data_IF_905910337943
#
_entry.id   IF_905910337943
#
_cell.length_a   1.000
_cell.length_b   1.000
_cell.length_c   1.000
_cell.angle_alpha   90.00
_cell.angle_beta   90.00
_cell.angle_gamma   90.00
#
_symmetry.space_group_name_H-M   'P 1'
#
loop_
_entity.id
_entity.type
_entity.pdbx_description
1 polymer ?
#
# COMPACT_ATOMS: atom_id res chain seq x y z
N UNK A 1 -22.01 16.57 -23.63
CA UNK A 1 -22.53 15.96 -21.99
C UNK A 1 -21.56 17.45 -21.39
N UNK A 2 -21.94 18.48 -20.28
CA UNK A 2 -20.60 19.06 -19.81
C UNK A 2 -20.44 18.40 -18.23
N UNK A 3 -20.07 18.32 -17.89
CA UNK A 3 -19.71 18.21 -16.18
C UNK A 3 -18.95 19.21 -15.52
N UNK A 4 -19.54 19.81 -14.42
CA UNK A 4 -18.77 20.99 -13.84
C UNK A 4 -18.69 20.57 -12.26
N UNK A 5 -17.27 20.39 -11.78
CA UNK A 5 -17.19 19.78 -10.51
C UNK A 5 -16.72 21.30 -9.64
N UNK A 6 -17.09 21.10 -8.27
CA UNK A 6 -16.89 21.61 -6.95
C UNK A 6 -16.18 20.92 -5.85
N UNK A 7 -14.97 20.70 -5.44
CA UNK A 7 -15.49 19.79 -4.21
C UNK A 7 -15.23 20.96 -3.07
N UNK A 8 -15.31 20.22 -1.98
CA UNK A 8 -15.17 20.85 -0.64
C UNK A 8 -15.41 20.07 0.70
N UNK A 9 -14.13 20.01 1.29
CA UNK A 9 -13.50 18.81 2.23
C UNK A 9 -13.98 17.25 1.78
N UNK A 10 -15.17 16.42 2.10
CA UNK A 10 -15.40 15.49 2.22
C UNK A 10 -16.52 15.59 1.30
N UNK A 11 -17.26 16.13 0.54
CA UNK A 11 -18.53 16.60 -0.58
C UNK A 11 -17.47 16.78 -1.84
N UNK A 12 -17.99 16.76 -2.97
CA UNK A 12 -18.42 16.92 -4.34
C UNK A 12 -19.59 17.10 -4.56
N UNK A 13 -19.77 18.33 -5.26
CA UNK A 13 -20.69 18.38 -6.11
C UNK A 13 -20.70 18.72 -7.46
N UNK A 14 -21.38 17.61 -8.04
CA UNK A 14 -21.52 17.45 -9.75
C UNK A 14 -22.71 17.69 -9.86
N UNK A 15 -22.58 19.29 -11.09
CA UNK A 15 -23.59 19.40 -12.03
C UNK A 15 -23.09 18.52 -13.70
N UNK A 16 -24.10 17.94 -13.86
CA UNK A 16 -24.34 17.24 -14.81
C UNK A 16 -24.77 18.26 -16.33
N UNK A 17 -24.63 18.41 -17.17
CA UNK A 17 -25.94 18.80 -18.03
C UNK A 17 -25.46 17.88 -19.82
N UNK A 18 -26.50 17.59 -20.33
CA UNK A 18 -26.71 16.98 -21.54
C UNK A 18 -27.41 15.71 -21.67
N UNK A 19 -27.17 14.64 -22.25
CA UNK A 19 -27.38 13.21 -22.00
C UNK A 19 -26.67 12.30 -21.07
N UNK A 20 -27.31 11.61 -20.33
CA UNK A 20 -26.14 9.88 -19.79
C UNK A 20 -26.53 9.03 -20.31
N UNK A 21 -26.09 8.66 -21.69
CA UNK A 21 -26.00 7.51 -22.48
C UNK A 21 -25.08 6.88 -22.24
N UNK A 22 -24.50 5.09 -22.83
CA UNK A 22 -23.65 4.88 -22.29
C UNK A 22 -22.15 5.55 -22.98
N UNK A 23 -22.20 6.42 -24.19
CA UNK A 23 -20.71 6.99 -23.92
C UNK A 23 -20.62 8.35 -22.97
N UNK A 24 -21.36 8.84 -22.72
CA UNK A 24 -21.10 9.44 -21.64
C UNK A 24 -21.09 9.22 -20.27
N UNK A 25 -21.55 7.69 -19.90
CA UNK A 25 -21.51 7.68 -18.92
C UNK A 25 -20.25 6.84 -18.18
N UNK A 26 -19.66 6.87 -19.24
CA UNK A 26 -17.99 6.31 -19.01
C UNK A 26 -17.09 7.29 -18.68
N UNK A 27 -17.34 8.28 -19.38
CA UNK A 27 -16.76 9.91 -19.10
C UNK A 27 -16.97 10.43 -17.37
N UNK A 28 -18.25 10.37 -17.10
CA UNK A 28 -19.17 10.71 -15.92
C UNK A 28 -17.93 9.78 -14.75
N UNK A 29 -18.10 8.71 -15.06
CA UNK A 29 -17.62 6.86 -14.26
C UNK A 29 -16.26 7.53 -14.21
N UNK A 30 -15.61 8.04 -14.70
CA UNK A 30 -13.57 8.60 -14.47
C UNK A 30 -13.85 9.80 -13.73
N UNK A 31 -14.81 10.37 -14.27
CA UNK A 31 -14.67 11.77 -13.33
C UNK A 31 -15.16 11.51 -11.75
N UNK A 32 -15.96 10.76 -11.66
CA UNK A 32 -16.34 10.22 -9.76
C UNK A 32 -15.57 10.02 -9.53
N UNK A 33 -15.04 8.62 -10.35
CA UNK A 33 -13.88 7.69 -9.58
C UNK A 33 -12.21 8.49 -9.16
N UNK A 34 -12.34 10.20 -9.85
CA UNK A 34 -11.74 10.97 -9.48
C UNK A 34 -11.82 11.97 -7.86
N UNK A 35 -12.87 12.11 -8.22
CA UNK A 35 -13.68 12.74 -6.90
C UNK A 35 -13.62 11.16 -5.53
N UNK A 36 -14.24 10.55 -5.60
CA UNK A 36 -13.68 9.12 -4.54
C UNK A 36 -11.13 8.95 -4.49
N UNK A 37 -11.16 9.33 -5.24
CA UNK A 37 -9.86 9.28 -5.39
C UNK A 37 -9.11 10.75 -4.64
N UNK A 38 -10.00 11.67 -4.87
CA UNK A 38 -9.44 13.33 -4.01
C UNK A 38 -10.02 12.61 -3.00
N UNK A 39 -10.55 11.81 -2.50
CA UNK A 39 -11.36 11.65 -0.68
C UNK A 39 -12.43 11.95 -0.37
N UNK A 40 -12.75 12.48 -1.45
CA UNK A 40 -14.47 12.68 -1.10
C UNK A 40 -15.65 11.88 -0.85
N UNK A 41 -15.85 11.39 0.11
CA UNK A 41 -17.08 10.31 0.45
C UNK A 41 -18.17 10.19 0.62
N UNK A 42 -18.99 12.38 0.03
CA UNK A 42 -20.34 12.25 -0.33
C UNK A 42 -20.16 13.23 -1.60
N UNK A 43 -21.02 12.27 -2.57
CA UNK A 43 -20.95 12.52 -4.39
C UNK A 43 -22.42 13.62 -4.11
N UNK A 44 -22.62 14.85 -4.86
CA UNK A 44 -23.86 15.36 -4.99
C UNK A 44 -24.22 15.39 -6.18
N UNK A 45 -25.18 14.54 -7.30
CA UNK A 45 -25.32 14.87 -8.54
C UNK A 45 -26.50 15.55 -8.67
N UNK A 46 -26.05 17.01 -9.13
CA UNK A 46 -27.06 17.95 -10.06
C UNK A 46 -27.35 17.39 -11.28
N UNK A 47 -28.57 17.00 -11.49
CA UNK A 47 -29.24 16.38 -12.77
C UNK A 47 -29.77 17.21 -13.31
N UNK A 48 -30.35 18.63 -13.08
CA UNK A 48 -31.54 19.36 -13.31
C UNK A 48 -31.41 19.65 -15.20
N UNK A 49 -30.18 20.12 -15.31
CA UNK A 49 -29.41 19.52 -17.09
C UNK A 49 -29.82 18.68 -17.44
N UNK A 50 -29.84 17.72 -17.10
CA UNK A 50 -29.82 16.17 -17.76
C UNK A 50 -31.29 15.62 -18.52
N UNK A 51 -31.04 15.63 -19.29
CA UNK A 51 -32.46 15.85 -20.70
C UNK A 51 -32.94 14.15 -20.92
N UNK A 52 -31.83 13.36 -20.71
CA UNK A 52 -31.89 11.87 -20.86
C UNK A 52 -30.74 10.96 -19.83
N UNK A 53 -31.23 9.42 -19.28
CA UNK A 53 -30.82 8.77 -18.87
C UNK A 53 -30.97 7.22 -19.56
N UNK A 54 -29.74 6.76 -19.64
CA UNK A 54 -30.05 5.24 -20.05
C UNK A 54 -29.75 4.17 -18.97
N UNK A 55 -30.01 3.13 -19.01
CA UNK A 55 -29.38 1.71 -18.06
C UNK A 55 -28.07 2.08 -17.87
N UNK A 56 -27.17 2.68 -18.66
CA UNK A 56 -26.11 2.68 -18.14
C UNK A 56 -25.39 3.63 -17.37
N UNK A 57 -25.77 5.28 -17.47
CA UNK A 57 -26.14 6.57 -16.89
C UNK A 57 -26.92 5.85 -15.45
N UNK A 58 -27.63 4.62 -15.26
CA UNK A 58 -28.02 4.65 -14.08
C UNK A 58 -27.30 3.35 -13.56
N UNK A 59 -26.30 2.79 -13.90
CA UNK A 59 -25.31 1.22 -13.71
C UNK A 59 -24.31 2.34 -13.16
N UNK A 60 -23.91 3.50 -13.57
CA UNK A 60 -22.53 4.43 -12.80
C UNK A 60 -23.13 4.83 -11.73
N UNK A 61 -24.38 5.87 -11.57
CA UNK A 61 -25.16 5.76 -9.70
C UNK A 61 -24.76 4.94 -8.96
N UNK A 62 -25.38 3.82 -9.36
CA UNK A 62 -25.35 2.63 -8.42
C UNK A 62 -24.43 2.11 -8.42
N UNK A 63 -23.10 2.35 -8.93
CA UNK A 63 -21.62 1.57 -8.88
C UNK A 63 -21.39 2.53 -7.89
N UNK A 64 -21.38 3.86 -7.53
CA UNK A 64 -20.58 5.08 -7.14
C UNK A 64 -21.48 4.56 -5.36
N UNK A 65 -22.95 4.75 -5.45
CA UNK A 65 -23.70 4.75 -4.65
C UNK A 65 -23.22 3.37 -3.74
N UNK A 66 -23.43 2.37 -4.29
CA UNK A 66 -22.81 1.42 -3.51
C UNK A 66 -21.20 1.16 -3.27
N UNK A 67 -20.39 2.20 -3.62
CA UNK A 67 -18.60 2.48 -3.33
C UNK A 67 -18.59 2.74 -2.27
N UNK A 68 -19.22 3.66 -2.01
CA UNK A 68 -19.50 5.21 -0.87
C UNK A 68 -19.97 4.53 0.33
N UNK A 69 -21.15 3.81 -0.14
CA UNK A 69 -21.48 2.93 1.45
C UNK A 69 -20.67 2.59 1.96
N UNK A 70 -19.73 1.24 1.33
CA UNK A 70 -18.97 0.45 1.59
C UNK A 70 -18.22 1.38 2.42
N UNK A 71 -17.73 2.53 2.05
CA UNK A 71 -16.78 3.49 2.40
C UNK A 71 -17.06 4.27 3.76
N UNK A 72 -18.62 4.16 3.97
CA UNK A 72 -19.29 4.98 5.47
C UNK A 72 -19.89 6.59 4.92
N UNK A 73 -19.79 6.93 3.15
CA UNK A 73 -19.96 7.95 2.29
C UNK A 73 -21.63 7.56 1.78
N UNK A 74 -22.20 8.52 1.04
CA UNK A 74 -23.61 8.28 0.16
C UNK A 74 -23.02 9.04 -1.27
N UNK A 75 -23.98 8.60 -2.13
CA UNK A 75 -24.30 9.25 -3.20
C UNK A 75 -25.63 9.87 -2.62
N UNK A 76 -25.89 11.08 -3.46
CA UNK A 76 -27.32 11.58 -3.50
C UNK A 76 -27.61 12.11 -4.78
N UNK A 77 -28.97 12.09 -5.09
CA UNK A 77 -29.41 13.29 -6.72
C UNK A 77 -30.19 14.30 -6.27
N UNK A 78 -29.60 15.42 -6.64
CA UNK A 78 -29.90 16.20 -6.35
C UNK A 78 -31.19 17.32 -7.95
N UNK A 79 -32.16 17.40 -7.38
CA UNK A 79 -32.58 18.84 -8.50
C UNK A 79 -32.68 17.78 -10.14
N UNK A 80 -33.38 16.40 -10.20
CA UNK A 80 -33.45 15.77 -11.15
C UNK A 80 -34.47 16.46 -11.99
N UNK A 81 -33.87 16.52 -13.67
CA UNK A 81 -35.02 16.73 -14.52
C UNK A 81 -36.17 16.01 -14.36
N UNK A 82 -37.42 16.31 -14.83
CA UNK A 82 -38.93 15.22 -14.75
C UNK A 82 -38.53 14.15 -15.31
N UNK A 83 -37.60 14.09 -17.04
CA UNK A 83 -37.71 13.17 -17.41
C UNK A 83 -36.76 11.80 -16.70
N UNK A 84 -35.76 12.22 -15.77
CA UNK A 84 -34.82 11.64 -15.14
C UNK A 84 -35.46 11.14 -13.78
N UNK A 85 -36.15 11.68 -12.91
CA UNK A 85 -36.97 11.28 -12.08
C UNK A 85 -37.90 10.44 -12.45
N UNK A 86 -38.63 10.28 -13.39
CA UNK A 86 -39.33 9.88 -13.60
C UNK A 86 -38.48 7.85 -14.22
N UNK A 87 -37.36 8.07 -14.97
CA UNK A 87 -36.78 7.12 -14.91
C UNK A 87 -36.57 6.23 -13.88
N UNK A 88 -35.71 7.26 -12.76
CA UNK A 88 -35.21 6.67 -11.72
C UNK A 88 -36.40 5.85 -10.69
N UNK A 89 -37.99 6.54 -10.75
CA UNK A 89 -39.21 6.00 -10.23
C UNK A 89 -39.16 4.88 -10.84
N UNK A 90 -39.45 4.93 -11.70
CA UNK A 90 -39.99 3.71 -12.48
C UNK A 90 -38.80 2.58 -12.25
N UNK A 91 -37.57 2.57 -12.55
CA UNK A 91 -36.73 1.59 -12.20
C UNK A 91 -36.32 0.77 -10.57
N UNK A 92 -37.19 1.63 -9.46
CA UNK A 92 -36.97 1.66 -8.33
C UNK A 92 -35.53 2.01 -7.70
N UNK A 93 -34.92 2.77 -8.16
CA UNK A 93 -33.56 3.18 -8.19
C UNK A 93 -33.37 4.60 -7.03
N UNK A 94 -34.46 5.25 -6.97
CA UNK A 94 -34.34 7.18 -6.47
C UNK A 94 -34.38 6.28 -4.88
N UNK A 95 -34.61 5.37 -4.21
CA UNK A 95 -34.12 5.23 -2.57
C UNK A 95 -33.01 5.21 -2.28
N UNK A 96 -32.13 4.65 -3.29
CA UNK A 96 -30.27 4.49 -3.37
C UNK A 96 -30.05 6.08 -2.86
N UNK A 97 -30.52 6.82 -3.75
CA UNK A 97 -29.73 8.31 -3.55
C UNK A 97 -30.69 9.78 -3.07
N UNK A 98 -31.62 9.03 -2.05
CA UNK A 98 -32.24 10.09 -1.65
C UNK A 98 -31.16 10.89 -0.78
N UNK A 99 -31.31 12.10 -0.64
CA UNK A 99 -30.48 12.87 0.44
C UNK A 99 -30.81 11.99 1.94
N UNK A 100 -29.21 12.23 2.11
CA UNK A 100 -29.18 11.63 3.80
C UNK A 100 -28.34 13.01 4.50
N UNK A 101 -29.09 13.11 5.42
CA UNK A 101 -28.35 14.08 6.44
C UNK A 101 -26.93 14.22 6.37
N UNK A 102 -26.24 15.10 6.01
CA UNK A 102 -24.71 15.15 6.33
C UNK A 102 -24.22 15.19 8.11
N UNK A 103 -23.61 13.58 8.43
CA UNK A 103 -22.98 13.91 9.23
C UNK A 103 -22.32 15.13 9.11
N UNK A 104 -22.64 15.78 10.37
CA UNK A 104 -22.46 16.90 10.61
C UNK A 104 -20.85 17.04 11.09
N UNK A 105 -20.67 18.28 10.47
CA UNK A 105 -18.79 18.49 10.33
C UNK A 105 -18.52 17.81 12.03
N UNK A 106 -19.74 17.97 13.13
CA UNK A 106 -19.59 17.53 14.36
C UNK A 106 -19.50 15.86 14.80
N UNK A 107 -19.75 15.04 13.50
CA UNK A 107 -19.75 14.04 14.10
C UNK A 107 -18.55 12.80 13.30
N UNK A 108 -17.90 13.62 12.12
CA UNK A 108 -16.59 12.68 11.84
C UNK A 108 -15.21 13.86 12.80
N UNK A 109 -15.40 14.34 13.72
CA UNK A 109 -14.84 15.25 14.56
C UNK A 109 -14.94 14.91 16.19
N UNK A 110 -16.17 14.28 16.42
CA UNK A 110 -16.42 13.54 17.42
C UNK A 110 -15.60 12.63 17.75
N UNK A 111 -14.59 12.15 17.08
CA UNK A 111 -13.20 11.13 17.35
C UNK A 111 -12.42 11.91 17.41
N UNK A 112 -12.18 12.75 18.85
CA UNK A 112 -11.20 13.64 19.35
C UNK A 112 -9.90 14.34 18.32
N UNK A 113 -9.71 15.25 18.68
CA UNK A 113 -8.86 16.10 18.49
C UNK A 113 -7.09 15.51 19.17
N UNK A 114 -7.88 15.01 19.87
CA UNK A 114 -6.45 14.17 21.08
C UNK A 114 -6.16 12.93 19.87
N UNK A 115 -5.53 13.18 19.01
CA UNK A 115 -4.73 12.01 18.10
C UNK A 115 -3.88 12.56 16.89
N UNK A 116 -4.58 14.04 16.48
CA UNK A 116 -3.84 14.34 15.02
C UNK A 116 -2.56 14.89 15.40
N UNK A 117 -1.63 14.15 15.19
CA UNK A 117 0.06 14.98 15.21
C UNK A 117 0.42 15.03 13.79
N UNK A 118 0.93 16.15 13.58
CA UNK A 118 2.43 16.74 12.61
C UNK A 118 3.32 15.54 12.80
N UNK A 119 3.66 15.19 11.58
CA UNK A 119 5.30 14.25 11.92
C UNK A 119 5.85 14.70 10.46
N UNK A 120 7.06 15.33 10.60
CA UNK A 120 7.20 16.13 9.56
C UNK A 120 6.18 16.43 8.37
N UNK A 121 6.27 16.52 7.23
CA UNK A 121 5.63 16.16 5.80
C UNK A 121 3.92 15.83 6.60
N UNK A 122 4.10 14.83 7.28
CA UNK A 122 2.50 14.38 7.21
C UNK A 122 1.58 14.51 8.42
N UNK A 123 0.46 14.76 8.14
CA UNK A 123 -0.39 14.60 9.17
C UNK A 123 -0.99 13.07 9.41
N UNK A 124 -0.52 12.96 10.67
CA UNK A 124 -1.32 11.43 10.88
C UNK A 124 -2.59 11.65 12.39
N UNK A 125 -3.41 10.83 11.98
CA UNK A 125 -4.52 10.55 12.62
C UNK A 125 -4.04 8.76 13.55
N UNK A 126 -3.86 9.05 14.69
CA UNK A 126 -4.08 7.57 15.15
C UNK A 126 -5.62 7.11 15.48
N UNK A 127 -5.76 5.92 15.00
CA UNK A 127 -7.58 5.35 14.83
C UNK A 127 -7.76 4.51 15.78
N UNK A 128 -6.19 3.57 16.12
CA UNK A 128 -6.43 2.40 17.36
C UNK A 128 -4.64 2.37 18.13
N UNK A 129 -4.82 2.20 19.04
CA UNK A 129 -3.83 1.82 20.11
C UNK A 129 -3.85 0.76 21.06
N UNK A 130 -2.06 -0.12 21.11
CA UNK A 130 -2.25 -1.22 22.01
C UNK A 130 -0.81 -1.00 23.08
N UNK A 131 -1.25 -0.54 23.69
CA UNK A 131 0.03 0.02 24.91
C UNK A 131 0.47 -1.77 25.16
N UNK A 132 1.82 -2.11 25.09
CA UNK A 132 2.31 -2.49 25.51
C UNK A 132 2.84 -3.62 24.20
N UNK A 133 1.91 -3.37 23.39
CA UNK A 133 1.77 -4.12 21.76
C UNK A 133 3.39 -4.44 21.37
N UNK A 134 3.47 -4.96 21.00
CA UNK A 134 5.49 -4.92 20.01
C UNK A 134 5.71 -6.05 19.14
N UNK A 135 6.61 -6.11 18.39
CA UNK A 135 6.93 -6.68 17.84
C UNK A 135 8.52 -7.52 18.24
N UNK A 136 9.11 -8.96 17.53
CA UNK A 136 9.93 -9.30 17.97
C UNK A 136 10.30 -9.55 16.36
N UNK A 137 12.00 -9.73 16.53
CA UNK A 137 12.80 -10.05 14.65
C UNK A 137 13.48 -11.28 15.04
N UNK A 138 13.50 -12.07 13.76
CA UNK A 138 15.19 -12.39 13.60
C UNK A 138 15.75 -12.34 12.32
N UNK A 139 16.57 -12.47 11.77
CA UNK A 139 16.81 -12.59 10.31
C UNK A 139 17.56 -13.37 10.14
N UNK A 140 16.89 -13.78 8.34
CA UNK A 140 17.10 -15.65 7.87
C UNK A 140 18.57 -15.44 6.68
N UNK A 141 19.53 -15.91 6.59
CA UNK A 141 20.04 -15.83 5.59
C UNK A 141 21.14 -15.07 6.24
N UNK A 142 22.24 -14.38 5.06
CA UNK A 142 23.10 -12.91 4.69
C UNK A 142 23.00 -12.80 3.58
N UNK A 143 21.80 -11.16 3.84
CA UNK A 143 22.04 -9.81 2.55
C UNK A 143 23.41 -9.70 2.46
N UNK A 144 24.68 -9.32 2.77
CA UNK A 144 25.62 -9.83 2.14
C UNK A 144 26.19 -10.01 1.08
N UNK A 145 25.62 -11.65 0.72
CA UNK A 145 25.69 -12.38 -0.13
C UNK A 145 26.09 -11.90 -1.52
N UNK A 146 25.07 -11.20 -1.75
CA UNK A 146 25.31 -10.45 -3.43
C UNK A 146 26.40 -9.29 -3.32
N UNK A 147 26.37 -8.51 -1.99
CA UNK A 147 27.37 -7.77 -1.61
C UNK A 147 29.14 -8.53 -1.63
N UNK A 148 29.28 -9.62 -1.20
CA UNK A 148 30.75 -9.92 -1.21
C UNK A 148 31.02 -10.86 -2.41
N UNK A 149 30.07 -10.53 -3.53
CA UNK A 149 30.13 -12.07 -4.58
C UNK A 149 30.09 -13.58 -3.74
N UNK A 150 29.66 -14.22 -3.11
CA UNK A 150 29.68 -15.38 -1.85
C UNK A 150 28.91 -15.91 -3.00
N UNK A 151 29.23 -17.49 -2.50
CA UNK A 151 29.03 -18.56 -3.10
C UNK A 151 27.54 -18.88 -2.13
N UNK A 152 26.04 -18.77 -2.49
CA UNK A 152 25.42 -19.66 -1.69
C UNK A 152 25.33 -20.92 -1.62
N UNK A 153 25.83 -21.04 0.03
CA UNK A 153 25.38 -22.96 0.43
C UNK A 153 23.71 -23.28 0.58
N UNK A 154 23.39 -24.20 0.05
CA UNK A 154 22.54 -25.25 0.08
C UNK A 154 21.58 -25.45 1.32
N UNK A 155 22.48 -25.06 2.56
CA UNK A 155 22.31 -25.05 4.06
C UNK A 155 22.01 -23.98 4.59
N UNK A 156 21.63 -22.25 3.64
CA UNK A 156 21.18 -21.19 4.10
C UNK A 156 19.69 -20.84 3.88
N UNK A 157 19.33 -21.94 3.53
CA UNK A 157 17.88 -21.74 3.08
C UNK A 157 16.95 -22.14 4.25
N UNK A 158 16.17 -21.19 4.64
CA UNK A 158 15.43 -21.27 5.78
C UNK A 158 14.03 -21.02 4.80
N UNK A 159 12.86 -22.12 5.51
CA UNK A 159 11.68 -22.60 5.13
C UNK A 159 10.80 -21.59 6.25
N UNK A 160 10.23 -20.62 5.72
CA UNK A 160 8.93 -19.99 6.74
C UNK A 160 7.50 -20.33 6.62
N UNK A 161 6.77 -20.20 7.60
CA UNK A 161 5.51 -20.58 7.66
C UNK A 161 5.04 -18.70 8.21
N UNK A 162 4.09 -18.22 7.84
CA UNK A 162 3.84 -16.93 7.38
C UNK A 162 2.22 -16.43 7.36
N UNK A 163 1.77 -16.80 9.03
CA UNK A 163 0.58 -16.62 9.52
C UNK A 163 0.46 -15.22 9.75
N UNK A 164 -1.57 -15.09 10.40
CA UNK A 164 -1.52 -13.91 10.40
C UNK A 164 -0.84 -12.78 11.45
N UNK A 165 -0.58 -13.24 12.05
CA UNK A 165 0.77 -12.31 13.03
C UNK A 165 2.18 -12.46 12.24
N UNK A 166 2.51 -13.09 11.96
CA UNK A 166 4.03 -12.85 10.75
C UNK A 166 3.97 -11.76 10.54
N UNK A 167 4.79 -10.58 9.84
CA UNK A 167 5.60 -10.01 8.85
C UNK A 167 6.94 -10.39 8.31
N UNK A 168 7.04 -10.38 7.26
CA UNK A 168 8.07 -10.89 6.13
C UNK A 168 8.37 -9.71 5.18
N UNK A 169 9.94 -9.28 4.83
CA UNK A 169 10.28 -9.30 3.90
C UNK A 169 11.89 -9.65 3.31
N UNK A 170 12.08 -10.09 2.27
CA UNK A 170 13.00 -9.88 1.60
C UNK A 170 13.35 -10.63 0.42
N UNK A 171 14.21 -11.83 -0.06
CA UNK A 171 14.37 -12.40 -1.25
C UNK A 171 13.90 -14.09 -0.64
N UNK A 172 13.19 -14.63 -1.41
CA UNK A 172 12.24 -16.16 -1.44
C UNK A 172 11.73 -16.36 -2.80
N UNK A 173 10.90 -17.37 -2.54
CA UNK A 173 10.02 -18.32 -3.50
C UNK A 173 9.32 -19.05 -2.81
N UNK A 174 7.68 -19.18 -3.46
CA UNK A 174 6.74 -20.21 -2.90
C UNK A 174 7.41 -21.59 -3.37
N UNK A 175 7.43 -22.21 -2.33
CA UNK A 175 8.44 -23.68 -2.63
C UNK A 175 8.30 -24.20 -1.61
N UNK A 176 8.54 -25.93 -1.43
CA UNK A 176 8.14 -26.86 -0.21
C UNK A 176 10.24 -26.80 0.13
N UNK A 177 11.01 -26.81 -0.62
CA UNK A 177 11.95 -27.30 -0.25
C UNK A 177 13.14 -26.37 -1.44
N UNK A 178 14.41 -26.04 -1.21
CA UNK A 178 15.64 -25.32 -1.81
C UNK A 178 15.58 -26.06 -3.37
N UNK A 179 15.09 -27.14 -3.74
CA UNK A 179 15.37 -27.89 -4.89
C UNK A 179 14.56 -27.45 -5.67
N UNK A 180 12.89 -27.13 -5.07
CA UNK A 180 12.05 -26.84 -5.98
C UNK A 180 11.96 -24.80 -5.95
N UNK A 181 12.90 -24.19 -5.27
CA UNK A 181 12.79 -23.28 -5.39
C UNK A 181 13.63 -22.75 -6.07
N UNK A 182 14.69 -23.31 -6.71
CA UNK A 182 15.93 -23.35 -7.38
C UNK A 182 15.61 -22.29 -8.61
N UNK A 183 16.20 -21.10 -8.85
CA UNK A 183 15.74 -20.48 -10.48
C UNK A 183 15.10 -19.41 -10.06
N UNK A 184 13.94 -19.73 -8.85
CA UNK A 184 12.88 -18.89 -8.58
C UNK A 184 12.39 -18.06 -7.70
N UNK A 185 13.96 -17.61 -6.38
CA UNK A 185 14.17 -16.67 -5.44
C UNK A 185 14.11 -14.88 -6.15
N UNK A 186 13.22 -14.28 -5.36
CA UNK A 186 13.08 -13.49 -5.93
C UNK A 186 12.32 -12.02 -5.02
N UNK A 187 12.15 -10.67 -5.12
CA UNK A 187 11.58 -10.16 -4.09
C UNK A 187 10.40 -10.85 -3.18
N UNK A 188 10.14 -10.87 -2.27
CA UNK A 188 9.01 -11.52 -1.14
C UNK A 188 8.33 -10.08 -0.25
N UNK A 189 7.25 -10.37 0.08
CA UNK A 189 6.52 -9.25 1.41
C UNK A 189 5.03 -10.43 1.62
N UNK A 190 5.47 -10.31 3.20
CA UNK A 190 4.13 -11.14 3.64
C UNK A 190 4.02 -10.28 4.72
N UNK A 191 2.36 -9.94 4.97
CA UNK A 191 2.00 -9.69 6.06
C UNK A 191 0.24 -10.05 6.42
N UNK A 192 -0.25 -9.94 7.49
CA UNK A 192 -2.21 -10.39 7.81
C UNK A 192 -2.19 -11.78 7.02
N UNK A 193 -1.72 -12.59 7.27
CA UNK A 193 -1.60 -14.14 6.23
C UNK A 193 -1.80 -13.96 5.15
N UNK A 194 -1.38 -12.90 4.31
CA UNK A 194 -0.90 -12.97 2.80
C UNK A 194 0.56 -12.66 2.72
N UNK A 195 0.75 -13.46 1.62
CA UNK A 195 2.07 -13.57 1.34
C UNK A 195 2.24 -12.81 -0.13
N UNK A 196 3.52 -12.23 -0.89
CA UNK A 196 3.59 -12.03 -2.39
C UNK A 196 4.89 -11.94 -2.30
N UNK A 197 5.43 -12.95 -3.64
CA UNK A 197 6.70 -13.30 -4.11
C UNK A 197 6.75 -12.52 -5.65
N UNK A 198 7.72 -12.23 -6.42
CA UNK A 198 7.93 -11.95 -7.70
C UNK A 198 9.09 -12.60 -8.24
N UNK A 199 8.95 -13.86 -8.63
CA UNK A 199 9.88 -14.61 -9.20
C UNK A 199 10.40 -13.97 -10.10
N UNK A 200 11.84 -14.12 -10.81
CA UNK A 200 12.59 -13.56 -11.37
C UNK A 200 11.98 -14.17 -13.52
N UNK A 201 11.67 -15.12 -13.03
CA UNK A 201 10.95 -15.87 -14.56
C UNK A 201 9.88 -15.26 -14.78
N UNK A 202 8.69 -14.83 -13.88
CA UNK A 202 7.72 -14.46 -14.08
C UNK A 202 7.23 -13.13 -15.34
N UNK A 203 8.06 -12.77 -15.88
CA UNK A 203 8.00 -11.38 -16.83
C UNK A 203 7.34 -10.52 -15.99
N UNK A 204 7.57 -10.33 -14.63
CA UNK A 204 6.86 -9.07 -13.70
C UNK A 204 5.21 -9.18 -13.12
N UNK A 205 5.30 -10.50 -13.41
CA UNK A 205 3.94 -10.98 -12.50
C UNK A 205 4.06 -11.52 -11.02
N UNK A 206 3.71 -10.59 -10.07
CA UNK A 206 4.05 -11.45 -8.83
C UNK A 206 2.56 -12.62 -8.73
N UNK A 207 3.43 -13.54 -7.75
CA UNK A 207 2.41 -15.11 -7.33
C UNK A 207 2.06 -14.37 -5.70
N UNK A 208 0.90 -14.84 -5.23
CA UNK A 208 0.72 -14.61 -3.87
C UNK A 208 -0.42 -15.42 -2.94
N UNK A 209 -0.32 -15.91 -2.12
CA UNK A 209 -0.89 -17.19 -1.16
C UNK A 209 -1.64 -16.12 0.05
N UNK A 210 -2.96 -16.25 0.24
CA UNK A 210 -3.90 -15.44 0.95
C UNK A 210 -3.97 -17.19 2.49
N UNK A 211 -3.70 -16.58 3.40
CA UNK A 211 -4.29 -17.68 4.45
C UNK A 211 -5.49 -17.99 4.70
N UNK A 212 -5.99 -19.54 4.36
CA UNK A 212 -7.37 -19.70 4.05
C UNK A 212 -7.22 -21.11 5.43
N UNK A 213 -8.27 -20.86 6.40
CA UNK A 213 -8.37 -21.91 7.61
C UNK A 213 -7.15 -22.80 7.59
N UNK A 214 -6.36 -24.01 7.65
CA UNK A 214 -5.06 -24.93 7.61
C UNK A 214 -4.22 -24.19 6.60
N UNK A 215 -4.12 -23.79 5.27
CA UNK A 215 -3.50 -23.11 4.58
C UNK A 215 -2.78 -21.60 5.15
N UNK A 216 -1.23 -21.44 5.37
CA UNK A 216 -0.30 -20.48 5.55
C UNK A 216 0.68 -20.35 4.56
N UNK A 217 0.82 -19.16 3.80
CA UNK A 217 1.78 -19.13 3.10
C UNK A 217 3.25 -20.09 3.36
N UNK A 218 3.79 -20.64 3.04
CA UNK A 218 5.29 -21.36 2.83
C UNK A 218 6.20 -20.55 1.92
N UNK A 219 7.67 -20.23 2.37
CA UNK A 219 8.36 -19.24 1.23
C UNK A 219 9.82 -20.15 1.54
N UNK A 220 10.88 -20.80 0.94
CA UNK A 220 12.02 -20.84 0.69
C UNK A 220 12.53 -19.28 0.62
N UNK A 221 13.41 -18.87 1.96
CA UNK A 221 14.16 -17.64 1.90
C UNK A 221 15.39 -18.14 1.49
N UNK A 222 16.20 -17.27 0.64
CA UNK A 222 17.87 -16.51 0.74
C UNK A 222 18.29 -15.43 1.57
N UNK A 223 17.08 -14.54 2.24
CA UNK A 223 17.53 -13.98 3.09
C UNK A 223 15.84 -12.80 3.22
N UNK A 224 16.09 -12.80 4.79
CA UNK A 224 14.49 -12.48 5.07
C UNK A 224 15.16 -11.58 6.43
N UNK A 225 14.07 -10.53 6.98
CA UNK A 225 13.45 -10.12 8.29
C UNK A 225 12.60 -10.92 8.39
N UNK A 226 12.15 -11.72 9.38
CA UNK A 226 10.97 -12.26 10.16
C UNK A 226 10.52 -12.01 11.36
N UNK A 227 9.41 -11.05 10.89
CA UNK A 227 8.84 -10.15 12.75
C UNK A 227 7.57 -11.04 13.01
N UNK A 228 7.61 -11.12 14.52
CA UNK A 228 6.29 -12.03 14.76
C UNK A 228 5.82 -10.81 16.03
N UNK A 229 4.50 -10.72 16.25
CA UNK A 229 4.23 -9.90 17.13
C UNK A 229 2.72 -9.29 16.98
N UNK A 230 2.46 -7.90 17.60
CA UNK A 230 1.38 -7.21 17.21
C UNK A 230 1.48 -6.16 16.98
N UNK A 231 0.57 -5.02 16.44
CA UNK A 231 0.77 -3.86 16.03
C UNK A 231 0.52 -3.21 17.11
N UNK A 232 1.27 -1.94 17.90
CA UNK A 232 1.03 -1.10 19.10
C UNK A 232 0.32 0.17 18.40
N UNK A 233 0.03 0.56 17.37
CA UNK A 233 -0.63 1.63 17.05
C UNK A 233 -0.88 1.74 15.05
N UNK A 234 -2.38 2.02 15.53
CA UNK A 234 -2.68 2.24 13.53
C UNK A 234 -3.41 3.55 13.28
N UNK A 235 -2.42 4.11 12.45
CA UNK A 235 -2.93 5.82 12.10
C UNK A 235 -3.13 5.83 10.80
N UNK A 236 -3.68 6.53 10.63
CA UNK A 236 -4.17 7.42 8.75
C UNK A 236 -3.06 8.66 8.73
N UNK A 237 -2.95 8.50 7.42
CA UNK A 237 -2.03 9.52 6.83
C UNK A 237 -2.36 10.38 5.87
N UNK A 238 -2.43 11.33 5.89
CA UNK A 238 -2.20 12.65 4.65
C UNK A 238 -1.24 13.62 4.37
N UNK A 239 -1.01 13.88 3.12
CA UNK A 239 -0.18 14.82 2.68
C UNK A 239 -0.59 16.40 3.35
N UNK A 240 0.51 16.82 4.29
CA UNK A 240 0.44 18.15 4.84
C UNK A 240 0.22 18.90 4.04
N UNK A 241 -0.84 19.94 3.94
CA UNK A 241 -0.75 21.30 3.22
C UNK A 241 -0.05 22.51 3.94
N UNK A 242 0.59 22.35 4.72
CA UNK A 242 1.72 23.42 5.14
C UNK A 242 3.18 23.12 4.31
N UNK A 243 3.74 21.67 4.00
CA UNK A 243 4.98 21.27 3.31
C UNK A 243 4.66 21.09 1.86
N UNK A 244 5.80 21.64 1.46
CA UNK A 244 5.93 21.72 0.20
C UNK A 244 6.16 20.41 -0.57
N UNK A 245 5.26 19.21 -1.31
CA UNK A 245 5.27 18.26 -1.98
C UNK A 245 4.88 17.44 -1.24
N UNK A 246 4.54 16.22 -1.81
CA UNK A 246 3.97 14.67 -1.27
C UNK A 246 5.21 13.82 -0.62
N UNK A 247 4.57 13.53 0.72
CA UNK A 247 5.33 12.91 1.78
C UNK A 247 6.14 11.34 1.01
N UNK A 248 7.10 11.41 1.16
CA UNK A 248 8.17 10.43 0.73
C UNK A 248 8.48 8.76 1.71
N UNK A 249 8.90 8.25 1.06
CA UNK A 249 9.52 7.05 2.03
C UNK A 249 9.95 7.04 3.04
N UNK A 250 10.84 7.95 3.36
CA UNK A 250 11.30 8.18 4.12
C UNK A 250 10.77 9.25 5.40
N UNK A 251 9.91 10.11 5.07
CA UNK A 251 8.63 10.58 5.86
C UNK A 251 8.05 9.22 6.65
N UNK A 252 7.99 8.40 6.16
CA UNK A 252 6.89 7.59 6.54
C UNK A 252 7.63 6.78 7.25
N UNK A 253 8.98 6.10 6.87
CA UNK A 253 9.50 5.43 8.06
C UNK A 253 9.84 6.53 9.13
N UNK A 254 10.16 7.81 8.87
CA UNK A 254 10.42 8.95 10.48
C UNK A 254 9.27 8.75 10.99
N UNK A 255 7.72 8.14 10.31
CA UNK A 255 6.41 8.98 11.39
C UNK A 255 6.69 7.54 11.93
N UNK A 256 7.00 6.34 11.02
CA UNK A 256 6.53 4.76 12.07
C UNK A 256 7.57 5.03 13.17
N UNK A 257 8.69 5.81 13.34
CA UNK A 257 9.31 5.64 14.68
C UNK A 257 8.93 6.36 15.52
N UNK A 258 8.20 7.53 15.41
CA UNK A 258 7.73 8.87 15.70
C UNK A 258 6.49 8.80 16.61
N UNK A 259 5.62 7.20 15.85
CA UNK A 259 4.44 6.86 16.65
C UNK A 259 4.20 5.51 17.23
N UNK A 260 5.90 4.74 16.97
CA UNK A 260 6.06 3.66 17.82
C UNK A 260 6.56 4.16 19.23
N UNK A 261 7.39 5.55 19.22
CA UNK A 261 7.87 5.72 20.34
C UNK A 261 9.46 5.07 20.31
N UNK A 262 9.62 4.56 19.69
CA UNK A 262 11.10 3.68 19.35
C UNK A 262 11.79 3.81 18.42
N UNK A 263 13.16 3.79 18.42
CA UNK A 263 14.52 3.88 17.63
C UNK A 263 13.84 2.99 16.61
N UNK A 264 13.52 1.65 16.82
CA UNK A 264 13.39 0.50 15.69
C UNK A 264 12.56 0.31 15.51
N UNK A 265 11.49 0.78 14.40
CA UNK A 265 9.85 -0.14 14.15
C UNK A 265 9.64 -0.42 12.80
N UNK A 266 8.38 -1.60 12.86
CA UNK A 266 7.81 -2.47 11.62
C UNK A 266 6.96 -1.64 11.12
N UNK A 267 7.12 -1.43 10.08
CA UNK A 267 5.05 -0.94 9.28
C UNK A 267 4.68 -1.55 8.27
N UNK A 268 3.59 -2.06 8.59
CA UNK A 268 2.59 -1.95 7.42
C UNK A 268 2.04 -1.65 7.27
N UNK A 269 1.45 -0.64 5.48
CA UNK A 269 0.94 -0.31 5.18
C UNK A 269 0.01 -0.16 4.21
N UNK A 270 -1.07 0.53 3.73
CA UNK A 270 -2.05 0.55 2.73
C UNK A 270 -1.90 2.00 2.09
N UNK A 271 -1.24 2.14 0.77
CA UNK A 271 -1.21 3.73 0.87
C UNK A 271 -1.34 4.12 -1.00
N UNK A 272 -2.41 4.79 -1.30
CA UNK A 272 -2.49 5.56 -2.41
C UNK A 272 -1.09 6.54 -2.49
N UNK A 273 -0.46 5.85 -3.79
CA UNK A 273 1.10 5.97 -4.44
C UNK A 273 0.82 7.09 -5.15
N UNK A 274 1.75 8.38 -5.65
CA UNK A 274 1.90 9.08 -6.52
C UNK A 274 3.44 8.51 -7.45
N UNK A 275 3.94 7.63 -7.45
CA UNK A 275 4.65 6.83 -7.22
C UNK A 275 5.87 6.13 -6.80
N UNK A 276 6.52 5.15 -7.53
CA UNK A 276 7.47 4.15 -6.42
C UNK A 276 8.47 4.28 -7.64
N UNK A 277 9.30 4.14 -6.74
CA UNK A 277 11.01 4.00 -6.49
C UNK A 277 11.98 2.79 -6.34
N UNK A 278 12.37 1.95 -7.19
CA UNK A 278 12.11 0.65 -6.41
C UNK A 278 13.00 0.23 -7.88
N UNK A 279 13.59 -1.46 -7.39
CA UNK A 279 13.94 -2.41 -8.04
C UNK A 279 13.56 -3.82 -7.63
N UNK A 280 13.60 -4.94 -8.85
CA UNK A 280 13.32 -5.80 -8.48
C UNK A 280 14.47 -7.19 -9.25
N UNK A 281 14.66 -8.25 -8.92
CA UNK A 281 15.48 -9.36 -9.59
C UNK A 281 15.16 -9.46 -10.96
N UNK A 282 16.20 -9.45 -11.69
CA UNK A 282 15.91 -10.06 -13.14
C UNK A 282 16.49 -11.62 -13.21
N UNK A 283 17.06 -12.11 -12.34
CA UNK A 283 17.22 -13.27 -12.40
C UNK A 283 17.78 -13.44 -10.38
N UNK A 284 17.42 -14.53 -10.49
CA UNK A 284 17.64 -15.55 -9.15
C UNK A 284 18.82 -15.23 -8.77
N UNK A 285 19.35 -14.74 -7.56
CA UNK A 285 20.86 -14.65 -7.54
C UNK A 285 21.99 -15.83 -7.19
N UNK A 286 21.19 -16.99 -6.80
CA UNK A 286 21.71 -18.29 -7.07
C UNK A 286 22.45 -19.02 -8.53
N UNK A 287 21.74 -17.47 -9.45
CA UNK A 287 22.29 -18.63 -10.96
C UNK A 287 23.89 -17.55 -11.18
N UNK A 288 24.64 -16.86 -10.03
CA UNK A 288 25.27 -15.67 -9.79
C UNK A 288 26.50 -16.29 -9.03
N UNK A 289 27.30 -17.43 -9.34
CA UNK A 289 28.94 -17.61 -8.86
C UNK A 289 29.60 -16.70 -9.66
N UNK A 290 29.96 -16.05 -8.23
CA UNK A 290 31.15 -15.07 -8.80
C UNK A 290 30.53 -13.59 -9.53
N UNK A 291 29.43 -13.54 -9.42
CA UNK A 291 28.94 -12.29 -10.37
C UNK A 291 29.37 -10.82 -9.51
N UNK A 292 29.17 -10.09 -10.31
CA UNK A 292 29.56 -8.61 -9.97
C UNK A 292 28.40 -7.92 -9.66
N UNK A 293 27.13 -8.71 -8.97
CA UNK A 293 25.46 -8.23 -9.02
C UNK A 293 25.64 -6.37 -8.91
N UNK A 294 26.39 -5.87 -9.09
CA UNK A 294 26.63 -4.10 -8.72
C UNK A 294 27.26 -3.73 -9.62
N UNK A 295 27.77 -3.98 -10.24
CA UNK A 295 29.03 -3.05 -11.69
C UNK A 295 28.16 -3.24 -12.88
N UNK A 296 28.22 -2.26 -13.02
CA UNK A 296 28.39 -2.09 -14.56
C UNK A 296 29.32 -2.31 -15.68
N UNK A 297 28.36 -2.91 -16.71
CA UNK A 297 27.37 -3.07 -17.02
C UNK A 297 26.20 -4.30 -15.93
N UNK A 298 27.00 -5.35 -15.91
CA UNK A 298 26.62 -6.52 -15.32
C UNK A 298 25.46 -6.53 -14.73
N UNK A 299 25.38 -4.96 -13.64
CA UNK A 299 24.03 -5.13 -12.66
C UNK A 299 22.48 -4.91 -13.82
N UNK A 300 22.32 -4.81 -14.91
CA UNK A 300 21.59 -4.94 -16.03
C UNK A 300 20.73 -6.45 -15.88
N UNK A 301 22.20 -7.37 -16.04
CA UNK A 301 21.20 -9.15 -15.72
C UNK A 301 20.75 -9.02 -14.58
N UNK A 302 20.47 -8.36 -13.32
CA UNK A 302 20.49 -9.19 -12.33
C UNK A 302 19.34 -8.41 -11.62
N UNK A 303 19.49 -7.11 -11.86
CA UNK A 303 17.87 -5.85 -11.35
C UNK A 303 17.29 -5.20 -12.62
N UNK A 304 16.43 -5.07 -12.63
CA UNK A 304 15.32 -4.35 -12.75
C UNK A 304 15.39 -2.96 -11.95
N UNK A 305 15.74 -1.63 -12.43
CA UNK A 305 15.56 -0.58 -11.84
C UNK A 305 14.55 0.36 -12.12
N UNK A 306 13.85 1.23 -11.73
CA UNK A 306 12.68 1.87 -12.01
C UNK A 306 13.05 3.30 -12.54
N UNK A 307 13.40 3.64 -13.50
CA UNK A 307 14.35 5.06 -13.94
C UNK A 307 13.55 6.49 -13.42
N UNK A 308 11.77 6.04 -13.43
CA UNK A 308 11.54 7.48 -12.74
C UNK A 308 10.22 6.49 -12.04
N UNK A 309 9.62 7.56 -11.53
CA UNK A 309 8.79 7.17 -10.49
C UNK A 309 7.42 6.00 -11.34
N UNK A 310 7.04 5.11 -11.00
CA UNK A 310 6.60 3.89 -11.53
C UNK A 310 4.94 3.64 -11.00
N UNK A 311 3.71 3.80 -11.30
CA UNK A 311 2.72 2.64 -10.71
C UNK A 311 2.01 4.04 -10.02
N UNK A 312 2.54 5.41 -10.14
CA UNK A 312 1.07 6.18 -9.50
C UNK A 312 -0.23 5.89 -9.74
N UNK A 313 -0.82 6.82 -8.85
CA UNK A 313 -2.53 6.21 -8.33
C UNK A 313 -2.81 5.13 -7.97
N UNK A 314 -1.97 4.10 -7.82
CA UNK A 314 -2.34 2.64 -7.43
C UNK A 314 -2.54 2.50 -5.87
N UNK A 315 -2.88 1.36 -5.36
CA UNK A 315 -2.84 1.00 -3.88
C UNK A 315 -1.62 0.17 -4.13
N UNK A 316 -0.59 0.21 -2.53
CA UNK A 316 0.24 -0.28 -2.58
C UNK A 316 -0.03 -1.18 -1.29
N UNK A 317 0.26 -2.31 -0.84
CA UNK A 317 0.73 -2.82 0.25
C UNK A 317 2.10 -2.54 0.60
N UNK A 318 2.37 -1.90 1.66
CA UNK A 318 4.23 -1.90 2.19
C UNK A 318 4.47 -2.86 3.56
N UNK A 319 4.91 -3.34 2.97
CA UNK A 319 5.93 -4.29 4.48
C UNK A 319 7.44 -3.90 4.78
N UNK A 320 7.23 -3.29 6.23
CA UNK A 320 9.36 -2.41 6.12
C UNK A 320 9.03 -2.45 7.57
N UNK A 321 10.57 -1.98 7.71
CA UNK A 321 11.26 -2.09 8.91
C UNK A 321 12.30 -0.80 8.57
N UNK A 322 12.23 0.13 10.15
CA UNK A 322 12.88 1.35 10.11
C UNK A 322 13.86 1.19 11.20
N UNK A 323 14.72 2.12 11.28
CA UNK A 323 15.53 2.06 12.42
C UNK A 323 16.41 3.36 12.35
N UNK A 324 16.43 3.92 13.38
CA UNK A 324 18.11 4.82 13.65
C UNK A 324 19.09 3.92 14.53
N UNK A 325 20.29 4.21 13.81
CA UNK A 325 21.75 3.22 14.17
C UNK A 325 21.07 1.84 14.46
N UNK A 326 21.11 1.18 13.81
CA UNK A 326 20.36 -0.31 13.81
C UNK A 326 22.21 -1.00 14.16
N UNK A 327 22.29 -1.78 15.31
CA UNK A 327 22.88 -2.82 15.52
C UNK A 327 22.79 -4.22 14.33
N UNK A 328 24.02 -4.85 13.91
CA UNK A 328 23.99 -6.21 13.58
C UNK A 328 23.27 -6.76 14.73
N UNK A 329 22.20 -8.10 14.05
CA UNK A 329 22.21 -8.32 12.42
C UNK A 329 20.88 -7.41 11.61
N UNK A 330 20.14 -6.71 12.29
CA UNK A 330 19.13 -6.02 11.64
C UNK A 330 20.11 -5.12 11.03
N UNK A 331 21.52 -4.43 11.00
CA UNK A 331 22.06 -3.52 10.21
C UNK A 331 22.50 -3.82 8.79
N UNK A 332 22.63 -5.01 8.61
CA UNK A 332 22.88 -5.64 7.24
C UNK A 332 21.88 -6.02 6.54
N UNK A 333 20.57 -5.47 6.74
CA UNK A 333 18.99 -6.34 6.11
C UNK A 333 18.92 -4.07 6.10
N UNK A 334 19.20 -3.34 6.56
CA UNK A 334 18.39 -1.59 6.44
C UNK A 334 19.70 -1.19 5.47
N UNK A 335 18.74 -0.55 4.56
CA UNK A 335 19.62 0.75 3.92
C UNK A 335 19.53 2.17 3.82
N UNK A 336 20.56 3.20 3.78
CA UNK A 336 20.26 4.35 3.59
C UNK A 336 18.81 4.92 3.12
N UNK A 337 18.07 5.58 4.20
CA UNK A 337 17.07 6.33 3.57
C UNK A 337 17.13 7.50 2.70
N UNK A 338 16.61 8.80 2.39
CA UNK A 338 16.46 9.92 1.94
C UNK A 338 17.20 10.85 2.43
N UNK A 339 17.59 11.79 2.49
CA UNK A 339 17.94 13.08 3.33
C UNK A 339 17.87 12.59 4.82
N UNK A 340 19.43 11.65 4.99
CA UNK A 340 19.14 11.59 6.94
C UNK A 340 20.30 12.06 7.50
N UNK A 341 19.66 13.70 7.98
CA UNK A 341 20.69 14.06 8.74
C UNK A 341 20.40 13.55 10.01
N UNK A 342 19.93 12.66 10.73
CA UNK A 342 19.52 11.56 11.46
C UNK A 342 19.75 9.88 11.57
N UNK A 343 20.73 9.69 10.30
CA UNK A 343 20.82 8.43 10.17
C UNK A 343 19.80 7.58 9.77
N UNK A 344 18.79 7.71 9.23
CA UNK A 344 17.57 6.81 8.79
C UNK A 344 18.08 5.63 8.30
N UNK A 345 17.92 4.53 8.39
CA UNK A 345 18.15 3.65 7.62
C UNK A 345 16.72 2.38 7.57
N UNK A 346 15.92 1.88 6.57
CA UNK A 346 14.92 1.09 6.04
C UNK A 346 15.16 0.63 5.34
N UNK A 347 14.53 -0.87 5.20
CA UNK A 347 14.36 -1.64 4.25
C UNK A 347 12.45 -2.17 3.82
N UNK A 348 12.02 -1.56 2.82
CA UNK A 348 10.90 -1.73 2.42
C UNK A 348 10.11 -2.57 1.27
N UNK A 349 9.53 -3.59 1.34
CA UNK A 349 8.79 -4.09 -0.26
C UNK A 349 7.26 -3.24 -0.23
N UNK A 350 6.91 -3.16 -1.83
CA UNK A 350 5.85 -2.60 -2.24
C UNK A 350 5.27 -4.04 -2.54
N UNK A 351 3.83 -4.51 -2.75
CA UNK A 351 3.18 -5.26 -3.49
C UNK A 351 2.27 -4.14 -4.26
N UNK A 352 1.87 -3.92 -5.74
CA UNK A 352 0.84 -2.85 -6.17
C UNK A 352 0.11 -3.53 -6.84
N UNK A 353 -1.12 -2.51 -6.50
CA UNK A 353 -2.57 -3.28 -6.09
C UNK A 353 -2.76 -2.24 -6.89
N UNK A 354 -4.30 -2.63 -8.03
CA UNK A 354 -5.57 -1.60 -8.19
C UNK A 354 -5.70 -1.07 -7.46
N UNK A 355 -5.89 0.53 -7.37
CA UNK A 355 -6.51 1.18 -6.83
C UNK A 355 -8.33 1.06 -6.53
N UNK A 356 -8.39 0.70 -4.59
CA UNK A 356 -9.38 0.45 -4.06
C UNK A 356 -9.39 1.75 -2.77
N UNK A 357 -10.45 2.93 -2.62
CA UNK A 357 -10.34 3.42 -1.86
C UNK A 357 -10.55 2.80 -0.54
N UNK A 358 -10.19 3.08 0.84
CA UNK A 358 -10.20 2.23 2.05
C UNK A 358 -11.39 2.65 2.83
N UNK A 359 -11.87 2.03 3.41
CA UNK A 359 -12.98 2.30 4.26
C UNK A 359 -12.53 3.40 5.51
N UNK A 360 -13.74 4.00 6.26
CA UNK A 360 -12.74 5.24 7.14
C UNK A 360 -12.86 4.16 8.44
N UNK A 361 -12.45 4.91 9.59
CA UNK A 361 -11.94 4.56 11.05
C UNK A 361 -10.64 3.18 11.11
N UNK A 362 -10.92 2.39 12.31
CA UNK A 362 -10.17 1.28 12.45
C UNK A 362 -9.88 0.05 11.65
N UNK A 363 -9.24 -0.38 10.93
CA UNK A 363 -8.97 -1.74 10.13
C UNK A 363 -8.15 -3.10 10.38
N UNK A 364 -9.08 -3.74 10.66
CA UNK A 364 -8.48 -5.08 10.61
C UNK A 364 -7.56 -5.71 9.93
N UNK A 365 -6.30 -5.85 10.16
CA UNK A 365 -5.04 -5.94 8.69
C UNK A 365 -5.11 -7.55 8.21
N UNK A 366 -5.49 -8.69 8.86
CA UNK A 366 -5.30 -9.78 8.21
C UNK A 366 -7.26 -9.74 7.60
N UNK A 367 -8.10 -8.97 8.17
CA UNK A 367 -9.46 -9.07 7.50
C UNK A 367 -9.41 -7.96 5.99
N UNK A 368 -8.91 -7.03 6.20
CA UNK A 368 -8.79 -5.81 5.04
C UNK A 368 -7.73 -6.55 3.72
N UNK A 369 -6.34 -7.20 4.44
CA UNK A 369 -5.80 -8.07 3.09
C UNK A 369 -6.41 -9.06 2.57
N UNK A 370 -6.88 -10.08 3.46
CA UNK A 370 -7.91 -11.08 2.53
C UNK A 370 -9.06 -10.53 1.64
N UNK A 371 -9.78 -9.85 1.94
CA UNK A 371 -11.13 -8.93 1.13
C UNK A 371 -10.19 -8.23 -0.07
N UNK A 372 -8.73 -7.65 -0.20
CA UNK A 372 -8.66 -6.93 -1.44
C UNK A 372 -7.40 -8.38 -2.31
N UNK A 373 -7.04 -8.82 -1.75
CA UNK A 373 -6.29 -10.14 -2.41
C UNK A 373 -7.56 -11.73 -2.99
N UNK A 374 -8.76 -11.76 -2.09
CA UNK A 374 -9.69 -12.16 -2.83
C UNK A 374 -10.47 -12.07 -3.96
N UNK A 375 -10.08 -10.16 -4.42
CA UNK A 375 -10.51 -9.70 -5.44
C UNK A 375 -9.73 -9.01 -6.66
N UNK A 376 -8.27 -9.29 -5.92
CA UNK A 376 -7.11 -8.18 -7.36
C UNK A 376 -5.72 -9.35 -7.12
N UNK A 377 -5.69 -9.19 -8.25
CA UNK A 377 -3.78 -10.19 -8.25
C UNK A 377 -3.25 -8.82 -8.26
N UNK A 378 -1.94 -8.73 -7.10
CA UNK A 378 -1.34 -8.05 -7.39
C UNK A 378 -0.54 -7.75 -8.98
N UNK A 379 -0.03 -5.87 -9.20
CA UNK A 379 0.36 -5.54 -10.53
C UNK A 379 2.17 -6.19 -10.32
N UNK A 380 2.44 -6.12 -9.91
CA UNK A 380 4.07 -5.72 -9.55
C UNK A 380 4.21 -5.85 -8.10
N UNK A 381 5.63 -5.77 -7.62
CA UNK A 381 6.37 -6.23 -6.28
C UNK A 381 7.77 -5.69 -6.54
N UNK A 382 8.14 -4.73 -5.59
CA UNK A 382 8.90 -3.84 -6.11
C UNK A 382 9.69 -3.70 -3.98
N UNK A 383 11.21 -4.27 -4.60
CA UNK A 383 12.20 -3.24 -3.06
C UNK A 383 12.19 -2.19 -3.44
N UNK A 384 11.50 -1.18 -2.67
CA UNK A 384 11.59 0.45 -2.50
C UNK A 384 12.92 0.81 -2.54
N UNK A 385 13.76 1.35 -3.32
CA UNK A 385 14.75 2.02 -2.85
C UNK A 385 14.77 4.19 -3.23
N UNK A 386 16.12 4.70 -2.55
CA UNK A 386 16.44 6.03 -2.70
C UNK A 386 16.51 6.03 -3.99
N UNK A 387 16.38 6.57 -4.83
CA UNK A 387 17.37 7.56 -6.30
C UNK A 387 18.11 8.70 -5.84
N UNK A 388 19.35 8.63 -4.98
CA UNK A 388 19.88 10.12 -4.89
C UNK A 388 20.68 10.32 -6.07
N UNK A 389 20.83 9.62 -7.39
CA UNK A 389 21.76 10.39 -8.37
C UNK A 389 21.58 12.02 -8.47
N UNK A 390 22.54 12.87 -8.15
CA UNK A 390 22.00 14.58 -8.14
C UNK A 390 21.38 14.76 -9.25
N UNK A 391 21.77 14.65 -10.43
CA UNK A 391 21.33 15.32 -11.52
C UNK A 391 19.94 14.51 -12.05
N UNK A 392 19.60 13.41 -12.01
CA UNK A 392 18.50 12.75 -12.80
C UNK A 392 18.28 11.59 -11.65
N UNK A 393 18.18 11.75 -10.52
CA UNK A 393 17.61 10.68 -9.20
C UNK A 393 16.20 10.81 -9.64
N UNK A 394 15.41 9.98 -9.47
CA UNK A 394 14.08 10.01 -9.08
C UNK A 394 13.90 9.91 -7.97
N UNK A 395 14.78 10.00 -6.80
CA UNK A 395 14.20 10.20 -5.69
C UNK A 395 13.56 9.36 -4.52
N UNK A 396 12.97 9.34 -3.53
CA UNK A 396 12.29 8.88 -2.66
C UNK A 396 10.88 8.36 -3.67
N UNK A 397 10.24 6.62 -3.32
CA UNK A 397 8.50 6.75 -3.26
C UNK A 397 8.00 7.89 -3.08
N UNK A 398 6.76 7.92 -3.33
CA UNK A 398 5.75 9.54 -3.04
C UNK A 398 4.16 8.82 -2.60
N UNK A 399 3.74 9.30 -2.06
CA UNK A 399 2.42 8.57 -1.14
C UNK A 399 1.69 9.86 -0.69
N UNK A 400 0.56 9.77 -1.16
CA UNK A 400 -0.88 10.78 -1.13
C UNK A 400 -1.26 10.73 0.35
N UNK A 401 -1.98 9.20 0.66
CA UNK A 401 -2.73 8.97 1.85
C UNK A 401 -2.85 7.52 2.00
N UNK A 402 -3.09 7.71 3.37
CA UNK A 402 -2.77 5.68 3.89
C UNK A 402 -3.08 5.81 5.05
N UNK A 403 -3.00 4.07 5.45
CA UNK A 403 -3.49 3.64 6.52
C UNK A 403 -2.07 2.83 6.92
N UNK A 404 -1.73 3.30 8.03
CA UNK A 404 -0.32 2.45 9.01
C UNK A 404 -1.00 1.52 10.20
N UNK A 405 0.23 0.15 10.21
CA UNK A 405 -0.10 -0.37 11.36
C UNK A 405 1.30 -0.09 11.85
N UNK A 406 1.94 0.23 12.96
CA UNK A 406 3.34 0.52 13.46
C UNK A 406 3.39 -0.29 14.78
N UNK A 407 4.60 -1.22 14.94
CA UNK A 407 4.87 -1.34 16.70
C UNK A 407 6.09 -1.11 16.46
N UNK A 408 6.71 -1.11 18.05
CA UNK A 408 8.04 -0.86 18.15
C UNK A 408 8.39 -2.62 18.30
N UNK A 409 9.80 -2.47 17.28
CA UNK A 409 10.59 -3.47 17.25
C UNK A 409 11.77 -3.60 18.25
N UNK A 410 11.44 -4.89 18.74
CA UNK A 410 12.42 -4.98 19.96
C UNK A 410 13.58 -5.64 19.41
N UNK A 411 14.35 -6.76 20.32
CA UNK A 411 16.21 -7.24 19.73
C UNK A 411 15.63 -8.11 18.23
N UNK A 412 16.53 -8.05 17.69
CA UNK A 412 16.71 -8.65 16.30
C UNK A 412 17.81 -9.64 16.80
N UNK A 413 17.39 -11.00 16.30
CA UNK A 413 18.04 -12.22 16.83
C UNK A 413 18.72 -12.19 15.26
N UNK A 414 19.83 -12.61 15.03
CA UNK A 414 20.43 -14.01 13.77
C UNK A 414 19.57 -15.43 14.09
N UNK A 415 19.17 -15.97 13.58
CA UNK A 415 18.55 -17.85 13.58
C UNK A 415 19.81 -18.30 13.63
N UNK A 416 19.99 -19.17 14.84
CA UNK A 416 20.72 -19.89 15.17
C UNK A 416 21.30 -19.28 16.83
N UNK A 417 20.68 -18.33 17.71
CA UNK A 417 20.96 -17.92 18.82
C UNK A 417 19.45 -18.77 19.22
N UNK A 418 19.35 -19.84 20.34
CA UNK A 418 19.08 -20.23 20.83
C UNK A 418 17.50 -18.49 21.98
N UNK A 419 16.32 -18.79 21.83
CA UNK A 419 15.95 -17.94 22.24
C UNK A 419 15.64 -18.45 23.70
#
# INVERSE_FOLDING_TARGET
MEIAMTTAGDAATVRVSGRLDARNADILSRELDECVRGGQRVLRMNLHDVEYISSAGIRVLIKFAKMLQSQGGWLEVQDPSIAVATVLEMTGTMPLFAPRKEPSAAAASAGGAAGCRQIGGLRCTVVASAAGASMRGRTLGNPAFMARNGSFAPGEVRQLRLGAKAVALGIGAFAADHASAKGHYGEFLAAGGVAVALPPDSNGQPDFVVSEQRLVPELAVLSALHLEGDFAVQARFESSPQHDGLPGLSDLGAAALALSGASQAVMVALAETSGLVGASLLSSPENGQDAEYFHFPEARRWFNLTPERVHGRQLVLLVGVFARQPAVPLADHLRPMADSADALRGHVHAAVLSYRALPGGPLALPATLADIFQTQTPLDLLHLINDDRAISGAGDSLFQRGVLWVSPLGDVNMEGAAL
#
